data_IF_994203798833
#
_entry.id   IF_994203798833
#
_cell.length_a   1.000
_cell.length_b   1.000
_cell.length_c   1.000
_cell.angle_alpha   90.00
_cell.angle_beta   90.00
_cell.angle_gamma   90.00
#
_symmetry.space_group_name_H-M   'P 1'
#
loop_
_entity.id
_entity.type
_entity.pdbx_description
1 polymer ?
#
# COMPACT_ATOMS: atom_id res chain seq x y z
N UNK A 1 -5.88 -15.78 27.96
CA UNK A 1 -5.13 -14.48 27.60
C UNK A 1 -4.95 -14.25 25.85
N UNK A 2 -4.58 -13.13 25.70
CA UNK A 2 -4.64 -12.64 24.25
C UNK A 2 -3.49 -13.00 23.64
N UNK A 3 -3.15 -13.40 22.47
CA UNK A 3 -2.56 -12.82 21.80
C UNK A 3 -2.19 -11.72 21.02
N UNK A 4 -1.22 -10.81 20.78
CA UNK A 4 -0.70 -9.63 20.01
C UNK A 4 -0.35 -9.84 19.33
N UNK A 5 -0.40 -9.25 18.03
CA UNK A 5 0.81 -9.54 16.53
C UNK A 5 0.65 -8.56 15.77
N UNK A 6 1.89 -7.50 15.56
CA UNK A 6 2.23 -6.32 15.11
C UNK A 6 3.27 -6.43 14.09
N UNK A 7 3.14 -5.52 12.81
CA UNK A 7 3.99 -5.67 12.10
C UNK A 7 4.77 -3.95 12.15
N UNK A 8 5.33 -3.56 12.37
CA UNK A 8 6.52 -2.53 12.74
C UNK A 8 7.07 -1.99 11.43
N UNK A 9 6.52 -0.80 10.93
CA UNK A 9 7.19 -0.57 9.61
C UNK A 9 7.60 0.79 9.59
N UNK A 10 9.42 1.73 9.20
CA UNK A 10 8.94 3.10 8.68
C UNK A 10 7.82 3.40 7.78
N UNK A 11 8.00 4.34 7.92
CA UNK A 11 6.80 5.33 6.74
C UNK A 11 7.38 6.87 6.71
N UNK A 12 6.91 7.16 5.42
CA UNK A 12 6.66 8.43 5.11
C UNK A 12 5.63 9.67 4.80
N UNK A 13 4.75 9.17 5.80
CA UNK A 13 3.47 10.00 5.96
C UNK A 13 3.83 10.62 6.81
N UNK A 14 3.17 11.87 6.28
CA UNK A 14 3.12 13.74 7.35
C UNK A 14 1.49 13.72 7.12
N UNK A 15 1.42 14.51 8.28
CA UNK A 15 0.16 15.04 8.54
C UNK A 15 0.46 16.52 8.27
N UNK A 16 -0.95 17.30 7.65
CA UNK A 16 -1.51 17.90 6.97
C UNK A 16 -0.39 19.55 7.33
N UNK A 17 -0.70 19.34 9.18
CA UNK A 17 -0.42 20.51 9.72
C UNK A 17 0.98 20.00 10.31
N UNK A 18 1.43 19.50 10.08
CA UNK A 18 2.59 18.69 10.73
C UNK A 18 2.93 18.17 12.03
N UNK A 19 1.43 18.07 12.32
CA UNK A 19 1.82 17.00 13.90
C UNK A 19 2.27 16.09 13.89
N UNK A 20 3.16 15.72 14.91
CA UNK A 20 3.48 14.50 14.97
C UNK A 20 2.84 13.15 15.96
N UNK A 21 1.26 13.65 16.42
CA UNK A 21 0.33 13.07 17.36
C UNK A 21 0.20 11.93 16.58
N UNK A 22 -0.17 10.77 17.37
CA UNK A 22 -0.78 9.27 16.63
C UNK A 22 -1.86 9.75 16.14
N UNK A 23 -1.97 8.80 14.69
CA UNK A 23 -3.37 8.69 14.00
C UNK A 23 -3.67 7.03 14.56
N UNK A 24 -5.07 6.85 14.50
CA UNK A 24 -4.85 5.51 14.98
C UNK A 24 -6.79 5.23 14.04
N UNK A 25 -6.43 4.08 13.24
CA UNK A 25 -7.60 3.53 12.41
C UNK A 25 -8.16 2.38 13.05
N UNK A 26 -9.59 2.13 13.25
CA UNK A 26 -9.33 0.79 14.04
C UNK A 26 -10.01 -0.16 12.13
N UNK A 27 -9.58 -0.94 11.83
CA UNK A 27 -10.00 -1.72 10.61
C UNK A 27 -10.80 -3.30 11.28
N UNK A 28 -11.28 -3.17 12.08
CA UNK A 28 -11.78 -4.67 12.69
C UNK A 28 -12.36 -5.10 11.81
N UNK A 29 -13.73 -4.34 11.74
CA UNK A 29 -15.10 -4.82 10.96
C UNK A 29 -14.72 -4.71 9.36
N UNK A 30 -13.85 -4.20 9.00
CA UNK A 30 -13.25 -4.14 7.52
C UNK A 30 -12.70 -5.02 6.98
N UNK A 31 -11.70 -6.25 8.26
CA UNK A 31 -11.02 -7.28 8.08
C UNK A 31 -11.99 -7.92 8.25
N UNK A 32 -12.71 -8.35 9.22
CA UNK A 32 -13.69 -9.80 9.81
C UNK A 32 -14.60 -9.59 8.21
N UNK A 33 -14.56 -8.39 7.39
CA UNK A 33 -15.54 -8.35 5.69
C UNK A 33 -15.04 -8.74 5.14
N UNK A 34 -13.60 -8.75 4.86
CA UNK A 34 -13.11 -9.38 3.88
C UNK A 34 -12.37 -10.69 4.04
N UNK A 35 -12.66 -11.44 5.41
CA UNK A 35 -12.11 -12.62 5.52
C UNK A 35 -13.23 -13.20 5.18
N UNK A 36 -14.70 -12.96 5.75
CA UNK A 36 -15.99 -13.48 5.57
C UNK A 36 -16.36 -13.82 3.87
N UNK A 37 -15.94 -12.69 2.99
CA UNK A 37 -15.94 -12.88 1.77
C UNK A 37 -14.64 -13.61 0.90
N UNK A 38 -13.80 -14.37 1.90
CA UNK A 38 -13.21 -15.25 1.30
C UNK A 38 -12.01 -14.53 0.63
N UNK A 39 -11.64 -13.52 0.75
CA UNK A 39 -10.32 -12.68 -0.01
C UNK A 39 -9.15 -13.49 -0.34
N UNK A 40 -8.83 -14.96 0.54
CA UNK A 40 -7.78 -15.71 -0.16
C UNK A 40 -8.20 -15.76 -1.32
N UNK A 41 -9.63 -16.11 -2.25
CA UNK A 41 -9.74 -16.75 -3.36
C UNK A 41 -9.49 -16.31 -4.46
N UNK A 42 -8.89 -15.08 -4.77
CA UNK A 42 -8.43 -13.85 -5.71
C UNK A 42 -7.50 -14.73 -6.81
N UNK A 43 -7.32 -14.43 -8.07
CA UNK A 43 -6.63 -14.92 -8.77
C UNK A 43 -4.94 -14.15 -8.59
N UNK A 44 -4.89 -12.78 -7.48
CA UNK A 44 -4.16 -12.64 -6.71
C UNK A 44 -3.84 -12.29 -5.71
N UNK A 45 -3.02 -12.22 -4.90
CA UNK A 45 -2.48 -12.36 -3.48
C UNK A 45 -1.89 -11.00 -3.02
N UNK A 46 -1.78 -9.84 -2.19
CA UNK A 46 -1.11 -8.87 -1.44
C UNK A 46 -0.81 -9.97 -0.59
N UNK A 47 -1.36 -10.83 0.45
CA UNK A 47 -0.30 -11.29 1.60
C UNK A 47 -0.26 -12.99 0.96
N UNK A 48 -0.09 -13.98 2.29
CA UNK A 48 0.17 -15.22 1.79
C UNK A 48 -1.16 -15.88 1.80
N UNK A 49 -2.09 -16.57 0.40
CA UNK A 49 -3.45 -16.92 0.49
C UNK A 49 -3.80 -17.79 1.64
N UNK A 50 -2.76 -19.26 2.00
CA UNK A 50 -3.08 -20.18 2.97
C UNK A 50 -2.81 -19.61 4.53
N UNK A 51 -2.15 -18.44 4.76
CA UNK A 51 -2.28 -18.21 5.80
C UNK A 51 -3.27 -17.00 6.52
N UNK A 52 -4.38 -16.63 5.00
CA UNK A 52 -5.33 -15.87 5.31
C UNK A 52 -6.80 -17.00 5.29
N UNK A 53 -6.35 -17.58 4.46
CA UNK A 53 -7.86 -18.81 4.60
C UNK A 53 -7.95 -19.63 6.17
N UNK A 54 -6.69 -19.74 6.64
CA UNK A 54 -6.85 -20.60 8.23
C UNK A 54 -6.92 -19.69 9.12
N UNK A 55 -7.31 -18.59 8.92
CA UNK A 55 -7.52 -17.58 9.75
C UNK A 55 -9.37 -17.66 10.38
N UNK A 56 -9.73 -17.61 11.35
CA UNK A 56 -10.90 -18.03 11.88
C UNK A 56 -11.28 -16.51 12.63
N UNK A 57 -11.91 -15.75 11.82
CA UNK A 57 -13.05 -14.41 12.09
C UNK A 57 -13.56 -14.08 13.83
N UNK A 58 -14.01 -15.33 14.15
CA UNK A 58 -14.27 -14.83 15.82
C UNK A 58 -12.86 -14.85 16.46
N UNK A 59 -11.45 -15.45 16.09
CA UNK A 59 -10.95 -15.23 16.75
C UNK A 59 -9.96 -13.73 16.99
N UNK A 60 -10.90 -12.91 16.08
CA UNK A 60 -10.40 -11.59 15.67
C UNK A 60 -10.90 -10.73 17.06
N UNK A 61 -10.32 -10.39 17.67
CA UNK A 61 -10.88 -9.15 18.77
C UNK A 61 -10.62 -7.89 18.52
N UNK A 62 -9.56 -7.09 17.40
CA UNK A 62 -9.21 -5.94 17.10
C UNK A 62 -8.55 -5.99 15.99
N UNK A 63 -8.80 -5.07 15.01
CA UNK A 63 -7.49 -4.86 14.19
C UNK A 63 -7.69 -3.32 13.92
N UNK A 64 -6.30 -2.87 14.14
CA UNK A 64 -5.58 -1.64 14.39
C UNK A 64 -4.04 -0.75 13.53
N UNK A 65 -4.15 0.24 13.00
CA UNK A 65 -3.35 0.71 12.62
C UNK A 65 -2.96 1.89 12.95
N UNK A 66 -2.11 1.79 13.72
CA UNK A 66 -1.30 3.29 13.97
C UNK A 66 -0.42 4.00 13.44
N UNK A 67 -0.53 5.31 13.05
CA UNK A 67 0.49 6.08 12.33
C UNK A 67 1.24 7.03 13.10
N UNK A 68 2.03 6.89 13.15
CA UNK A 68 3.05 8.03 13.84
C UNK A 68 3.53 8.67 12.45
N UNK A 69 3.45 10.08 12.30
CA UNK A 69 3.82 10.85 11.41
C UNK A 69 5.31 10.90 11.16
N UNK A 70 5.92 11.58 10.13
CA UNK A 70 6.96 11.85 10.45
C UNK A 70 7.15 13.35 10.78
N UNK A 71 8.31 13.29 11.42
CA UNK A 71 9.07 14.77 12.31
C UNK A 71 9.42 15.47 11.13
N UNK A 72 8.97 17.07 11.00
CA UNK A 72 9.34 17.63 9.92
C UNK A 72 9.87 18.94 10.76
N UNK A 73 9.72 19.36 12.08
CA UNK A 73 9.97 20.69 12.52
C UNK A 73 9.68 20.75 13.79
N UNK A 74 10.79 21.56 14.84
CA UNK A 74 10.65 21.50 16.42
C UNK A 74 12.13 21.22 17.18
N UNK A 75 12.12 21.03 17.91
CA UNK A 75 13.49 20.31 18.69
C UNK A 75 13.63 18.55 18.14
N UNK A 76 14.71 18.75 17.53
CA UNK A 76 15.42 16.78 17.49
C UNK A 76 15.28 16.54 19.05
N UNK A 77 14.68 14.85 19.01
CA UNK A 77 14.72 14.31 19.92
C UNK A 77 15.61 12.89 19.35
N UNK A 78 16.22 12.44 18.71
CA UNK A 78 17.39 11.21 18.49
C UNK A 78 16.91 10.12 18.67
N UNK A 79 16.08 10.07 19.85
CA UNK A 79 15.51 8.66 20.42
C UNK A 79 14.22 8.44 20.13
N UNK A 80 13.68 9.27 19.12
CA UNK A 80 11.84 9.13 19.02
C UNK A 80 11.21 8.14 18.63
N UNK A 81 12.55 7.63 17.67
CA UNK A 81 11.55 6.04 17.06
C UNK A 81 11.52 5.21 18.29
N UNK A 82 13.25 4.89 18.65
CA UNK A 82 12.97 3.81 19.35
C UNK A 82 11.93 3.71 20.78
N UNK A 83 11.54 5.17 21.52
CA UNK A 83 10.88 5.57 22.16
C UNK A 83 9.64 5.50 21.57
N UNK A 84 9.03 5.77 20.69
CA UNK A 84 8.12 5.18 20.50
C UNK A 84 7.38 3.74 20.12
N UNK A 85 8.27 3.09 19.82
CA UNK A 85 8.00 1.57 19.44
C UNK A 85 8.27 1.20 21.14
N UNK A 86 8.61 1.07 21.57
CA UNK A 86 9.24 0.50 23.30
C UNK A 86 8.13 0.74 23.68
N UNK A 87 7.27 2.39 23.91
CA UNK A 87 5.86 2.99 24.57
C UNK A 87 4.76 1.85 23.66
N UNK A 88 4.70 1.55 23.03
CA UNK A 88 3.70 0.95 21.87
C UNK A 88 3.92 -0.62 22.02
N UNK A 89 4.88 -1.10 21.78
CA UNK A 89 5.20 -3.05 21.85
C UNK A 89 5.92 -3.82 22.96
N UNK A 90 6.39 -2.40 24.16
CA UNK A 90 7.29 -2.93 25.36
C UNK A 90 8.64 -3.15 24.78
N UNK A 91 9.48 -3.50 25.73
CA UNK A 91 10.85 -3.76 25.37
C UNK A 91 10.81 -5.05 24.85
N UNK A 92 11.86 -4.76 23.14
CA UNK A 92 11.70 -6.12 22.58
C UNK A 92 13.47 -6.41 22.97
N UNK A 93 13.03 -8.09 22.73
CA UNK A 93 14.32 -8.71 23.87
C UNK A 93 15.46 -8.29 22.55
N UNK A 94 16.74 -8.12 22.99
CA UNK A 94 17.67 -7.38 22.49
C UNK A 94 18.15 -8.35 21.61
N UNK A 95 18.81 -10.07 22.25
CA UNK A 95 18.68 -11.39 22.01
C UNK A 95 18.19 -11.95 20.73
N UNK A 96 16.64 -11.07 19.95
CA UNK A 96 15.86 -11.74 19.14
C UNK A 96 16.28 -10.58 17.64
N UNK A 97 17.67 -9.95 17.74
CA UNK A 97 18.12 -8.99 16.84
C UNK A 97 17.47 -7.97 15.97
N UNK A 98 16.17 -7.71 16.34
CA UNK A 98 15.63 -6.89 15.27
C UNK A 98 15.32 -4.94 15.63
N UNK A 99 17.17 -5.25 15.90
CA UNK A 99 17.28 -3.16 16.69
C UNK A 99 17.47 -2.79 15.43
N UNK A 100 17.19 -3.11 14.43
CA UNK A 100 17.42 -2.26 13.05
C UNK A 100 16.81 -0.84 13.65
N UNK A 101 15.70 -0.87 13.88
CA UNK A 101 14.37 0.68 13.58
C UNK A 101 15.66 1.80 14.95
N UNK A 102 16.27 1.35 15.97
CA UNK A 102 17.46 1.82 16.26
C UNK A 102 18.07 3.24 15.74
N UNK A 103 18.65 2.53 14.27
CA UNK A 103 19.16 3.47 13.35
C UNK A 103 18.40 4.11 12.51
N UNK A 104 16.90 3.96 12.54
CA UNK A 104 16.17 4.88 11.71
C UNK A 104 16.22 6.05 11.78
N UNK A 105 16.52 7.19 11.14
CA UNK A 105 16.39 8.56 10.80
C UNK A 105 14.74 9.09 12.13
N UNK A 106 15.51 9.99 13.42
CA UNK A 106 14.34 10.67 13.91
C UNK A 106 13.38 11.53 13.31
N UNK A 107 13.43 11.94 12.19
CA UNK A 107 13.04 12.29 10.84
C UNK A 107 11.47 11.54 10.57
N UNK A 108 11.73 9.97 10.65
CA UNK A 108 11.01 9.22 9.73
C UNK A 108 9.68 8.88 10.78
N UNK A 109 8.56 8.45 9.89
CA UNK A 109 7.43 8.26 10.55
C UNK A 109 7.40 6.50 11.22
N UNK A 110 6.28 6.41 11.67
CA UNK A 110 6.25 4.80 12.04
C UNK A 110 4.91 4.11 11.84
N UNK A 111 5.01 3.27 11.38
CA UNK A 111 3.37 2.38 11.33
C UNK A 111 3.27 1.14 11.83
N UNK A 112 2.53 0.98 12.81
CA UNK A 112 2.58 -0.21 13.45
C UNK A 112 1.11 -0.98 13.14
N UNK A 113 0.82 -2.04 12.24
CA UNK A 113 -0.48 -2.79 11.77
C UNK A 113 -0.29 -3.42 12.79
N UNK A 114 -1.46 -3.87 14.05
CA UNK A 114 -1.91 -4.49 14.66
C UNK A 114 -2.88 -5.13 14.86
N UNK A 115 -3.00 -6.31 15.32
CA UNK A 115 -3.99 -7.29 15.26
C UNK A 115 -4.01 -8.06 16.65
N UNK A 116 -4.91 -8.22 17.68
CA UNK A 116 -5.45 -8.63 18.96
C UNK A 116 -6.10 -9.97 18.32
N UNK A 117 -6.25 -11.26 19.02
CA UNK A 117 -6.37 -12.66 19.26
C UNK A 117 -7.48 -12.75 20.38
N UNK A 118 -8.12 -13.27 20.78
CA UNK A 118 -8.74 -13.65 21.50
C UNK A 118 -8.12 -15.13 22.15
N UNK A 119 -7.44 -15.90 21.12
CA UNK A 119 -6.52 -17.27 21.45
C UNK A 119 -5.17 -16.88 21.86
N UNK A 120 -4.88 -18.14 22.61
CA UNK A 120 -3.56 -18.11 23.20
C UNK A 120 -2.35 -18.34 22.23
N UNK A 121 -1.26 -17.78 21.68
CA UNK A 121 -0.10 -18.75 20.52
C UNK A 121 0.33 -19.28 21.68
N UNK A 122 0.24 -20.67 21.32
CA UNK A 122 1.41 -22.14 22.23
C UNK A 122 2.77 -22.05 21.74
N UNK A 123 3.77 -22.30 22.48
CA UNK A 123 5.06 -22.74 21.58
C UNK A 123 5.90 -21.95 21.16
N UNK A 124 5.35 -20.61 21.88
CA UNK A 124 6.73 -19.37 21.31
C UNK A 124 8.01 -19.40 21.78
N UNK A 125 8.48 -19.21 20.77
CA UNK A 125 10.50 -19.79 20.99
C UNK A 125 10.68 -18.49 21.73
N UNK A 126 11.80 -19.58 22.96
CA UNK A 126 12.12 -18.65 24.04
C UNK A 126 14.18 -18.48 24.02
N UNK A 127 14.59 -18.22 24.50
CA UNK A 127 16.30 -18.06 24.39
C UNK A 127 17.00 -19.14 24.31
N UNK A 128 16.40 -20.55 24.97
CA UNK A 128 17.06 -21.65 24.94
C UNK A 128 16.58 -22.18 23.15
N UNK A 129 15.39 -22.08 22.57
CA UNK A 129 15.36 -22.53 21.21
C UNK A 129 15.77 -21.99 19.98
N UNK A 130 16.45 -20.42 20.15
CA UNK A 130 17.61 -20.03 19.82
C UNK A 130 19.19 -20.54 19.88
N UNK A 131 19.40 -21.85 19.41
CA UNK A 131 20.31 -22.10 19.30
C UNK A 131 21.66 -21.91 18.39
N UNK A 132 22.81 -21.96 18.78
CA UNK A 132 23.82 -21.10 17.71
C UNK A 132 23.97 -22.07 16.50
N UNK A 133 23.01 -23.11 16.24
CA UNK A 133 22.81 -23.57 14.91
C UNK A 133 22.21 -23.09 13.61
N UNK A 134 22.67 -23.64 12.61
CA UNK A 134 22.09 -23.21 11.34
C UNK A 134 20.81 -23.05 11.37
N UNK A 135 20.01 -24.39 12.00
CA UNK A 135 18.29 -23.82 11.93
C UNK A 135 17.84 -23.99 13.43
N UNK A 136 17.01 -22.82 14.02
CA UNK A 136 16.03 -22.78 14.87
C UNK A 136 15.28 -24.13 15.40
N UNK A 137 14.82 -25.05 16.58
CA UNK A 137 14.02 -25.75 16.72
C UNK A 137 12.91 -25.07 17.48
N UNK A 138 12.40 -24.66 16.25
CA UNK A 138 10.76 -24.20 16.41
C UNK A 138 9.66 -25.25 16.05
N UNK A 139 8.71 -24.93 17.34
CA UNK A 139 8.03 -26.03 16.76
C UNK A 139 6.79 -25.60 15.92
N UNK A 140 6.54 -26.41 14.68
CA UNK A 140 5.86 -26.47 13.71
C UNK A 140 4.70 -25.21 13.30
N UNK A 141 3.95 -25.72 14.67
CA UNK A 141 2.66 -24.67 14.86
C UNK A 141 2.62 -23.47 15.40
N UNK A 142 3.98 -23.29 15.81
CA UNK A 142 3.79 -21.86 16.13
C UNK A 142 4.57 -21.49 14.87
N UNK A 143 5.32 -22.21 13.98
CA UNK A 143 5.70 -21.41 12.60
C UNK A 143 4.56 -21.19 11.58
N UNK A 144 3.61 -22.21 11.27
CA UNK A 144 2.24 -22.13 10.89
C UNK A 144 1.37 -20.71 11.42
N UNK A 145 1.21 -20.46 13.11
CA UNK A 145 0.84 -19.69 13.36
C UNK A 145 1.32 -18.11 13.42
N UNK A 146 2.72 -18.18 12.87
CA UNK A 146 3.72 -17.13 12.80
C UNK A 146 3.23 -16.34 11.49
N UNK A 147 3.73 -17.46 10.60
CA UNK A 147 3.17 -17.06 8.77
C UNK A 147 2.03 -16.58 8.76
N UNK A 148 0.89 -17.57 9.51
CA UNK A 148 -1.04 -16.90 9.62
C UNK A 148 -0.88 -15.77 10.35
N UNK A 149 -0.50 -15.22 11.22
CA UNK A 149 -0.94 -13.84 11.56
C UNK A 149 0.15 -13.55 10.45
N UNK A 150 1.57 -13.27 10.59
CA UNK A 150 2.12 -11.98 9.28
C UNK A 150 1.97 -12.05 7.85
N UNK A 151 0.56 -12.97 7.69
CA UNK A 151 0.29 -12.35 5.71
C UNK A 151 -1.21 -11.75 6.23
N UNK A 152 -2.18 -11.60 7.55
CA UNK A 152 -3.09 -11.08 7.62
C UNK A 152 -2.14 -9.67 8.10
N UNK A 153 -1.76 -9.67 8.62
CA UNK A 153 -1.08 -7.88 8.96
C UNK A 153 -0.55 -7.48 7.49
N UNK A 154 0.06 -8.11 6.40
CA UNK A 154 0.62 -7.71 5.24
C UNK A 154 -0.78 -7.13 4.09
N UNK A 155 -1.81 -8.37 4.51
CA UNK A 155 -3.46 -7.91 3.86
C UNK A 155 -3.87 -6.75 4.00
N UNK A 156 -3.93 -6.49 5.31
CA UNK A 156 -4.58 -4.97 6.24
C UNK A 156 -3.32 -4.21 5.60
N UNK A 157 -2.55 -4.25 5.82
CA UNK A 157 -1.27 -3.38 5.48
C UNK A 157 -1.71 -2.60 3.69
N UNK A 158 -1.72 -3.87 2.91
CA UNK A 158 -1.92 -3.64 1.76
C UNK A 158 -3.18 -2.66 1.45
N UNK A 159 -4.34 -3.15 1.77
CA UNK A 159 -5.84 -2.48 2.19
C UNK A 159 -5.85 -1.19 2.66
N UNK A 160 -5.03 -1.02 3.33
CA UNK A 160 -5.10 0.30 3.99
C UNK A 160 -4.22 1.53 3.65
N UNK A 161 -3.01 0.61 3.04
CA UNK A 161 -2.24 1.28 1.84
C UNK A 161 -2.68 1.86 0.56
N UNK A 162 -3.58 0.81 0.38
CA UNK A 162 -4.22 1.25 -1.20
C UNK A 162 -5.85 2.03 -0.44
N UNK A 163 -6.24 2.39 0.31
CA UNK A 163 -6.83 3.72 0.84
C UNK A 163 -6.23 4.84 1.19
N UNK A 164 -4.90 4.90 1.36
CA UNK A 164 -4.15 6.19 1.77
C UNK A 164 -4.42 6.65 0.69
N UNK A 165 -3.31 6.12 -0.50
CA UNK A 165 -2.77 6.55 -1.85
C UNK A 165 -4.68 6.92 -2.76
N UNK A 166 -5.36 6.63 -2.25
CA UNK A 166 -6.59 6.78 -3.29
C UNK A 166 -7.51 7.52 -2.45
N UNK A 167 -7.18 8.08 -1.57
CA UNK A 167 -7.83 9.12 -0.72
C UNK A 167 -7.47 10.66 -0.75
N UNK A 168 -5.48 10.43 -0.34
CA UNK A 168 -4.42 11.67 -0.75
C UNK A 168 -3.57 11.13 -2.09
N UNK A 169 -4.32 12.16 -2.72
CA UNK A 169 -3.03 11.76 -4.55
C UNK A 169 -1.71 12.67 -4.08
N UNK A 170 -0.70 12.11 -3.75
CA UNK A 170 0.43 12.77 -3.70
C UNK A 170 1.24 13.03 -4.98
N UNK A 171 2.11 13.96 -4.99
CA UNK A 171 2.74 14.63 -5.87
C UNK A 171 4.17 14.71 -5.26
N UNK A 172 4.76 14.65 -5.44
CA UNK A 172 6.30 14.84 -4.94
C UNK A 172 7.23 14.61 -5.56
N UNK A 173 8.45 15.23 -5.59
CA UNK A 173 9.65 15.10 -6.24
C UNK A 173 10.30 13.99 -5.27
N UNK A 174 10.88 12.69 -5.95
CA UNK A 174 11.91 12.20 -5.38
C UNK A 174 13.34 12.56 -5.42
N UNK A 175 13.81 12.55 -4.39
CA UNK A 175 15.48 12.65 -4.49
C UNK A 175 16.32 11.64 -4.40
N UNK A 176 16.95 10.83 -5.47
CA UNK A 176 17.57 10.28 -5.72
C UNK A 176 18.26 9.63 -4.45
N UNK A 177 17.52 8.47 -3.73
CA UNK A 177 18.13 7.92 -2.68
C UNK A 177 18.68 6.31 -3.24
N UNK A 178 20.39 6.60 -3.16
CA UNK A 178 21.01 5.32 -2.73
C UNK A 178 20.91 4.53 -1.97
N UNK A 179 20.33 4.93 -1.16
CA UNK A 179 20.53 3.82 0.44
C UNK A 179 18.76 3.69 1.04
N UNK A 180 17.88 3.12 0.32
CA UNK A 180 16.39 3.38 0.85
C UNK A 180 16.38 2.51 2.34
N UNK A 181 15.64 2.62 3.05
CA UNK A 181 14.97 2.03 4.17
C UNK A 181 14.60 0.96 3.50
N UNK A 182 14.92 -0.40 3.77
CA UNK A 182 14.33 -1.45 3.47
C UNK A 182 14.35 -2.55 5.08
N UNK A 183 13.66 -2.33 5.74
CA UNK A 183 13.47 -2.40 7.24
C UNK A 183 12.27 -2.55 7.89
N UNK A 184 12.07 -3.31 8.70
CA UNK A 184 10.86 -3.77 9.38
C UNK A 184 10.90 -5.02 10.46
N UNK A 185 10.26 -4.97 11.44
CA UNK A 185 9.92 -6.48 12.39
C UNK A 185 8.92 -6.67 12.58
N UNK A 186 8.33 -8.02 12.51
CA UNK A 186 7.22 -8.90 13.05
C UNK A 186 7.65 -9.16 14.17
N UNK A 187 6.31 -8.39 15.20
CA UNK A 187 6.53 -9.26 16.96
C UNK A 187 5.27 -10.01 17.20
N UNK A 188 5.35 -10.98 17.85
CA UNK A 188 4.11 -12.06 18.38
C UNK A 188 4.65 -11.95 19.91
N UNK A 189 3.14 -11.62 21.04
CA UNK A 189 3.31 -11.63 22.06
C UNK A 189 2.67 -12.45 22.57
N UNK A 190 2.27 -13.59 23.32
CA UNK A 190 1.67 -14.47 24.17
C UNK A 190 1.69 -14.36 25.39
N UNK A 191 0.84 -13.85 26.28
CA UNK A 191 1.06 -13.62 28.06
C UNK A 191 2.46 -13.06 28.24
N UNK A 192 3.28 -14.01 29.02
CA UNK A 192 4.70 -13.23 29.23
C UNK A 192 5.71 -13.82 28.36
N UNK A 193 4.99 -14.31 27.34
CA UNK A 193 6.38 -14.78 26.01
C UNK A 193 6.39 -13.76 24.81
N UNK A 194 7.20 -13.47 24.25
CA UNK A 194 7.32 -12.41 23.11
C UNK A 194 8.41 -13.35 22.21
N UNK A 195 8.05 -12.99 20.42
CA UNK A 195 9.05 -13.36 19.95
C UNK A 195 8.61 -12.59 18.35
N UNK A 196 9.97 -11.95 17.97
CA UNK A 196 10.52 -11.03 17.20
C UNK A 196 11.40 -11.03 15.91
N UNK A 197 10.83 -10.98 14.65
CA UNK A 197 12.13 -11.93 13.52
C UNK A 197 11.53 -10.23 13.06
N UNK A 198 13.45 -9.93 12.00
CA UNK A 198 13.19 -9.08 11.23
C UNK A 198 12.49 -9.65 9.77
N UNK A 199 11.25 -8.63 9.19
CA UNK A 199 10.71 -8.52 8.06
C UNK A 199 10.83 -7.05 7.17
N UNK A 200 12.12 -7.39 6.41
CA UNK A 200 12.64 -6.26 5.35
C UNK A 200 11.03 -5.79 4.48
N UNK A 201 10.99 -4.69 4.20
CA UNK A 201 10.27 -4.24 3.61
C UNK A 201 10.48 -2.51 3.50
N UNK A 202 9.61 -2.14 2.08
CA UNK A 202 9.88 -0.61 2.09
C UNK A 202 8.27 -0.05 1.87
N UNK A 203 7.10 -0.83 1.95
CA UNK A 203 5.95 -0.83 1.55
C UNK A 203 4.77 0.43 2.19
N UNK A 204 5.86 1.76 3.17
CA UNK A 204 5.05 2.64 3.55
C UNK A 204 6.02 3.90 3.45
N UNK A 205 6.79 3.73 2.70
CA UNK A 205 8.24 4.71 2.47
C UNK A 205 7.78 5.06 1.32
N UNK A 206 6.54 5.45 0.62
CA UNK A 206 5.84 6.43 -0.54
C UNK A 206 5.29 7.80 0.11
N UNK A 207 5.66 8.66 -0.32
CA UNK A 207 4.93 9.73 0.37
C UNK A 207 3.79 9.76 0.31
N UNK A 208 3.41 10.33 1.80
CA UNK A 208 1.35 10.32 1.68
C UNK A 208 1.38 11.99 2.50
N UNK A 209 0.36 13.04 2.34
CA UNK A 209 0.62 13.77 2.95
C UNK A 209 -1.54 13.37 3.33
N UNK A 210 -1.40 13.40 4.93
CA UNK A 210 -2.40 12.56 5.50
C UNK A 210 -3.48 14.19 5.83
N UNK A 211 -4.52 14.46 5.04
CA UNK A 211 -5.13 15.25 5.78
C UNK A 211 -6.43 15.10 6.74
N UNK A 212 -5.93 15.44 7.82
CA UNK A 212 -6.98 15.12 9.05
C UNK A 212 -8.23 15.64 8.83
N UNK A 213 -8.17 16.85 8.30
CA UNK A 213 -9.48 17.92 7.88
C UNK A 213 -9.92 16.55 7.14
N UNK A 214 -9.97 16.08 6.45
CA UNK A 214 -10.53 14.29 5.73
C UNK A 214 -10.80 13.07 6.23
N UNK A 215 -10.50 12.92 7.29
CA UNK A 215 -10.50 11.20 7.71
C UNK A 215 -12.01 10.70 7.50
N UNK A 216 -12.71 11.47 7.05
CA UNK A 216 -13.87 10.93 7.35
C UNK A 216 -14.32 10.22 5.96
N UNK A 217 -13.43 11.14 4.43
CA UNK A 217 -13.60 9.90 3.48
C UNK A 217 -12.63 8.96 3.18
N UNK A 218 -11.40 8.93 4.17
CA UNK A 218 -10.88 7.82 4.22
C UNK A 218 -11.24 6.52 4.67
N UNK A 219 -12.44 6.61 5.70
CA UNK A 219 -12.86 6.15 6.49
C UNK A 219 -14.16 5.42 5.34
N UNK A 220 -15.01 6.32 4.72
CA UNK A 220 -15.92 5.73 3.38
C UNK A 220 -15.28 5.09 2.39
N UNK A 221 -14.23 5.23 2.43
CA UNK A 221 -13.81 5.05 0.89
C UNK A 221 -12.77 3.74 1.26
N UNK A 222 -12.35 3.28 2.84
CA UNK A 222 -12.05 1.94 3.38
C UNK A 222 -12.67 1.21 3.37
N UNK A 223 -14.02 1.42 3.59
CA UNK A 223 -15.82 1.30 3.79
C UNK A 223 -16.27 0.23 2.37
N UNK A 224 -16.43 1.41 1.32
CA UNK A 224 -16.59 0.84 0.31
C UNK A 224 -15.48 -0.50 -0.17
N UNK A 225 -13.91 0.08 0.20
CA UNK A 225 -12.79 -0.86 -0.49
C UNK A 225 -13.32 -2.50 0.18
N UNK A 226 -13.34 -2.25 1.28
CA UNK A 226 -13.88 -3.63 2.14
C UNK A 226 -14.93 -4.53 1.36
N UNK A 227 -16.00 -4.06 0.73
CA UNK A 227 -16.51 -4.56 0.30
C UNK A 227 -16.59 -5.31 -0.89
N UNK A 228 -15.73 -4.70 -1.42
CA UNK A 228 -15.46 -5.27 -3.00
C UNK A 228 -13.89 -6.29 -2.91
N UNK A 229 -13.00 -6.10 -1.69
CA UNK A 229 -11.63 -6.17 -1.70
C UNK A 229 -11.43 -7.78 -2.10
N UNK A 230 -12.38 -8.83 -2.08
CA UNK A 230 -12.24 -9.93 -2.39
C UNK A 230 -13.01 -10.36 -3.65
N UNK A 231 -12.79 -9.24 -4.88
CA UNK A 231 -12.80 -9.37 -6.49
C UNK A 231 -11.73 -9.31 -6.87
N UNK A 232 -11.93 -9.81 -8.64
CA UNK A 232 -10.65 -9.72 -9.52
C UNK A 232 -10.30 -7.90 -9.56
N UNK A 233 -9.44 -7.29 -8.26
CA UNK A 233 -8.76 -5.77 -8.46
C UNK A 233 -7.23 -5.97 -8.83
N UNK A 234 -7.36 -6.89 -9.61
CA UNK A 234 -5.59 -6.63 -10.22
C UNK A 234 -5.23 -5.33 -10.90
N UNK A 235 -5.62 -4.76 -11.46
CA UNK A 235 -5.38 -3.15 -11.57
C UNK A 235 -5.18 -2.64 -10.52
N UNK A 236 -5.93 -2.61 -9.20
CA UNK A 236 -5.21 -1.98 -7.98
C UNK A 236 -4.34 -2.35 -7.15
N UNK A 237 -3.84 -3.94 -7.65
CA UNK A 237 -2.57 -4.56 -7.37
C UNK A 237 -1.31 -4.02 -8.00
N UNK A 238 -1.63 -3.47 -9.16
CA UNK A 238 -0.50 -3.15 -9.97
C UNK A 238 -0.11 -1.61 -9.78
N UNK A 239 -1.23 -1.04 -9.40
CA UNK A 239 -1.49 0.67 -8.64
C UNK A 239 -0.11 0.57 -7.21
N UNK A 240 -0.69 -0.34 -6.36
CA UNK A 240 -0.31 -0.33 -5.30
C UNK A 240 1.42 -0.78 -5.33
N UNK A 241 1.72 -1.61 -6.51
CA UNK A 241 3.20 -1.78 -6.46
C UNK A 241 4.13 -0.83 -7.24
N UNK A 242 3.38 -0.07 -8.22
CA UNK A 242 3.74 1.16 -8.05
C UNK A 242 4.12 2.42 -6.78
N UNK A 243 3.29 2.31 -6.04
CA UNK A 243 3.30 3.36 -5.24
C UNK A 243 3.61 2.75 -4.10
N UNK A 244 3.84 1.83 -3.47
CA UNK A 244 4.49 1.24 -2.41
C UNK A 244 5.64 1.26 -1.78
N UNK A 245 6.84 1.75 -2.49
CA UNK A 245 7.93 1.90 -2.11
C UNK A 245 8.77 3.06 -2.28
N UNK A 246 9.16 4.04 -1.59
CA UNK A 246 10.04 5.35 -1.88
C UNK A 246 11.30 4.83 -3.01
N UNK A 247 11.15 3.88 -3.37
CA UNK A 247 12.34 3.37 -4.14
C UNK A 247 11.25 3.37 -5.93
N UNK A 248 11.16 4.75 -6.51
CA UNK A 248 10.65 4.97 -8.08
C UNK A 248 11.85 4.56 -9.01
N UNK A 249 11.20 3.76 -10.28
CA UNK A 249 11.80 3.49 -11.36
C UNK A 249 11.05 3.39 -12.18
N UNK A 250 11.22 3.39 -13.49
CA UNK A 250 10.69 3.25 -14.75
C UNK A 250 9.83 2.10 -15.59
N UNK A 251 10.21 1.10 -14.16
CA UNK A 251 9.30 0.28 -13.75
C UNK A 251 7.50 0.66 -13.18
N UNK A 252 7.58 1.17 -12.21
CA UNK A 252 6.68 1.90 -11.57
C UNK A 252 5.77 2.64 -12.12
N UNK A 253 6.37 3.30 -13.16
CA UNK A 253 5.22 4.07 -14.23
C UNK A 253 5.01 2.55 -15.18
N UNK A 254 5.40 1.77 -15.39
CA UNK A 254 4.74 0.89 -16.72
C UNK A 254 3.76 0.27 -15.60
N UNK A 255 3.74 0.05 -14.27
CA UNK A 255 3.14 -0.25 -13.57
C UNK A 255 1.82 0.05 -13.06
N UNK A 256 1.88 1.55 -13.16
CA UNK A 256 0.86 2.19 -13.47
C UNK A 256 0.26 2.48 -15.02
N UNK A 257 0.93 2.41 -15.99
CA UNK A 257 0.64 2.15 -16.98
C UNK A 257 -0.43 0.79 -17.21
N UNK A 258 0.02 -0.27 -16.74
CA UNK A 258 -0.48 -1.47 -16.72
C UNK A 258 -1.66 -1.68 -15.86
N UNK A 259 -1.78 -1.07 -14.67
CA UNK A 259 -2.89 -0.59 -14.09
C UNK A 259 -4.07 0.09 -14.64
N UNK A 260 -3.66 0.89 -15.76
CA UNK A 260 -4.63 1.95 -16.47
C UNK A 260 -5.28 0.96 -17.37
N UNK A 261 -4.60 0.23 -18.23
CA UNK A 261 -4.66 -0.69 -19.48
C UNK A 261 -5.90 -2.12 -18.70
N UNK A 262 -5.49 -2.23 -17.38
CA UNK A 262 -6.13 -3.61 -16.41
C UNK A 262 -7.66 -3.39 -16.31
N UNK A 263 -8.18 -1.65 -16.45
CA UNK A 263 -9.31 -1.33 -16.23
C UNK A 263 -10.31 -1.33 -17.41
N UNK A 264 -9.43 -1.89 -18.65
CA UNK A 264 -10.06 -2.43 -20.12
C UNK A 264 -10.11 -3.53 -20.32
N UNK A 265 -10.86 -3.90 -21.27
CA UNK A 265 -10.98 -5.29 -21.85
C UNK A 265 -9.88 -5.64 -22.58
N UNK A 266 -9.46 -7.09 -22.68
CA UNK A 266 -8.36 -7.25 -23.46
C UNK A 266 -7.97 -6.87 -25.06
N UNK A 267 -7.15 -6.45 -25.19
CA UNK A 267 -7.16 -6.08 -26.90
C UNK A 267 -7.75 -4.18 -26.93
N UNK A 268 -8.27 -3.53 -25.80
CA UNK A 268 -8.63 -2.48 -25.96
C UNK A 268 -6.96 -1.03 -26.60
N UNK A 269 -7.68 -0.53 -27.74
CA UNK A 269 -6.79 0.31 -28.32
C UNK A 269 -6.18 1.36 -27.01
N UNK A 270 -4.87 1.63 -26.97
CA UNK A 270 -4.50 2.65 -26.27
C UNK A 270 -5.41 4.00 -26.55
N UNK A 271 -5.57 4.51 -28.18
CA UNK A 271 -6.17 5.65 -28.02
C UNK A 271 -7.97 5.15 -27.44
N UNK A 272 -8.63 4.21 -27.11
CA UNK A 272 -9.55 4.50 -26.78
C UNK A 272 -9.64 4.78 -25.19
N UNK A 273 -8.21 4.08 -24.46
CA UNK A 273 -8.04 3.90 -23.43
C UNK A 273 -7.91 5.66 -23.20
N UNK A 274 -7.25 6.19 -23.56
CA UNK A 274 -6.40 7.85 -23.68
C UNK A 274 -7.93 8.26 -23.62
N UNK A 275 -8.73 8.29 -24.69
CA UNK A 275 -9.95 8.76 -24.82
C UNK A 275 -10.81 8.73 -23.58
N UNK A 276 -11.29 7.97 -23.06
CA UNK A 276 -12.00 7.51 -21.99
C UNK A 276 -11.60 8.41 -21.03
N UNK A 277 -9.84 8.53 -20.46
CA UNK A 277 -9.26 9.39 -19.56
C UNK A 277 -9.79 10.51 -19.99
N UNK A 278 -9.47 11.60 -20.87
CA UNK A 278 -9.92 12.55 -20.98
C UNK A 278 -10.83 13.23 -20.66
N UNK A 279 -12.24 12.01 -21.41
CA UNK A 279 -13.26 12.22 -21.40
C UNK A 279 -14.04 12.38 -19.70
N UNK A 280 -13.47 11.29 -18.93
CA UNK A 280 -13.85 11.21 -17.92
C UNK A 280 -13.05 12.06 -16.52
N UNK A 281 -12.28 12.97 -16.89
CA UNK A 281 -11.33 13.87 -16.23
C UNK A 281 -10.96 15.17 -16.25
N UNK A 282 -11.41 15.58 -17.88
CA UNK A 282 -10.93 16.86 -17.92
C UNK A 282 -12.22 17.37 -18.13
N UNK A 283 -12.02 18.50 -17.91
CA UNK A 283 -13.46 19.73 -18.00
C UNK A 283 -13.25 20.81 -18.72
N UNK A 284 -12.08 21.25 -19.11
CA UNK A 284 -11.64 22.06 -20.30
C UNK A 284 -10.92 21.67 -21.23
N UNK A 285 -11.21 22.02 -22.68
CA UNK A 285 -10.18 22.22 -24.13
C UNK A 285 -8.79 21.79 -23.34
N UNK A 286 -8.68 22.70 -22.42
CA UNK A 286 -6.96 22.91 -22.39
C UNK A 286 -6.28 21.68 -21.54
N UNK A 287 -7.32 21.54 -20.56
CA UNK A 287 -6.53 20.10 -19.81
C UNK A 287 -7.18 18.83 -20.91
N UNK A 288 -8.00 19.03 -21.52
CA UNK A 288 -8.08 17.70 -22.69
C UNK A 288 -6.73 17.45 -23.12
N UNK A 289 -6.24 18.81 -23.78
CA UNK A 289 -4.91 18.67 -24.27
C UNK A 289 -3.58 18.57 -23.45
N UNK A 290 -3.50 18.90 -22.20
CA UNK A 290 -2.25 18.94 -21.25
C UNK A 290 -2.57 17.40 -21.12
N UNK A 291 -3.87 16.37 -20.76
CA UNK A 291 -3.64 14.68 -20.54
C UNK A 291 -3.42 14.27 -21.54
N UNK A 292 -4.05 14.77 -23.03
CA UNK A 292 -3.40 13.93 -24.23
C UNK A 292 -1.89 14.02 -24.12
N UNK A 293 -1.55 15.09 -24.33
CA UNK A 293 0.28 15.04 -24.43
C UNK A 293 0.67 14.63 -23.34
N UNK A 294 0.06 14.24 -21.91
CA UNK A 294 0.85 13.26 -21.00
C UNK A 294 0.95 11.91 -21.52
N UNK A 295 -0.36 11.60 -21.39
CA UNK A 295 -1.31 9.86 -22.13
C UNK A 295 0.31 9.90 -22.97
N UNK A 296 0.25 10.43 -24.04
CA UNK A 296 0.73 10.61 -25.34
C UNK A 296 2.04 9.68 -24.89
N UNK A 297 2.77 10.43 -24.35
CA UNK A 297 4.42 10.58 -23.80
C UNK A 297 4.24 9.48 -23.11
N UNK A 298 3.26 9.15 -21.66
CA UNK A 298 3.36 8.11 -21.40
C UNK A 298 3.39 6.89 -21.87
N UNK A 299 2.59 6.39 -22.90
CA UNK A 299 2.23 5.18 -23.70
C UNK A 299 3.25 5.53 -24.65
N UNK A 300 4.17 6.16 -25.37
CA UNK A 300 5.39 6.22 -25.60
C UNK A 300 6.59 5.78 -25.13
N UNK A 301 7.01 6.20 -24.03
CA UNK A 301 7.78 5.35 -23.25
C UNK A 301 7.49 4.16 -22.69
N UNK A 302 6.13 3.58 -22.45
CA UNK A 302 6.12 1.84 -22.11
C UNK A 302 5.98 1.35 -23.42
N UNK A 303 6.46 2.13 -25.06
CA UNK A 303 6.23 0.92 -25.86
C UNK A 303 7.70 0.83 -26.22
N UNK A 304 8.36 2.11 -25.94
CA UNK A 304 10.17 2.33 -26.14
C UNK A 304 10.48 1.04 -25.17
N UNK A 305 10.34 1.06 -24.02
CA UNK A 305 11.05 -0.23 -23.12
C UNK A 305 10.50 -1.42 -23.42
N UNK A 306 8.79 -1.98 -23.88
CA UNK A 306 8.78 -2.82 -24.30
C UNK A 306 8.85 -3.95 -25.35
N UNK A 307 8.86 -2.96 -26.34
CA UNK A 307 9.97 -2.90 -27.69
C UNK A 307 11.43 -3.14 -27.42
N UNK A 308 12.17 -3.08 -26.40
CA UNK A 308 13.60 -2.97 -26.14
C UNK A 308 14.27 -1.77 -26.73
N UNK A 309 13.57 -0.80 -27.43
CA UNK A 309 14.40 0.45 -28.19
C UNK A 309 15.30 1.23 -27.24
N UNK A 310 14.81 1.56 -25.91
CA UNK A 310 15.68 2.78 -25.08
C UNK A 310 15.11 2.27 -22.94
N UNK A 311 15.79 2.09 -22.32
CA UNK A 311 15.73 2.07 -21.39
C UNK A 311 15.60 3.66 -20.86
N UNK A 312 15.24 3.91 -19.98
CA UNK A 312 14.65 5.04 -18.95
C UNK A 312 14.85 5.31 -17.75
N UNK A 313 15.78 6.25 -17.25
CA UNK A 313 16.11 6.83 -15.67
C UNK A 313 14.85 7.75 -15.78
N UNK A 314 14.34 7.98 -14.32
CA UNK A 314 13.88 8.98 -13.72
C UNK A 314 13.93 10.15 -13.91
N UNK A 315 15.15 10.63 -13.95
CA UNK A 315 16.15 11.73 -14.21
C UNK A 315 16.04 12.11 -15.50
N UNK A 316 15.89 11.62 -16.76
CA UNK A 316 16.02 11.36 -18.10
C UNK A 316 14.86 12.63 -18.50
N UNK A 317 15.67 13.55 -19.47
CA UNK A 317 14.68 14.66 -20.20
C UNK A 317 13.54 13.74 -21.03
N UNK A 318 12.45 14.25 -21.19
CA UNK A 318 11.36 13.92 -21.96
C UNK A 318 10.89 15.00 -22.59
N UNK A 319 10.58 15.31 -23.94
CA UNK A 319 9.38 15.97 -24.45
C UNK A 319 8.34 16.34 -24.37
N UNK A 320 7.43 16.85 -23.63
CA UNK A 320 5.82 16.95 -22.81
C UNK A 320 5.64 18.35 -23.52
N UNK A 321 4.69 18.08 -24.38
CA UNK A 321 3.50 19.46 -25.09
C UNK A 321 5.23 20.39 -25.63
N UNK A 322 6.12 19.82 -26.34
CA UNK A 322 7.27 20.71 -27.02
C UNK A 322 8.17 20.96 -25.60
N UNK A 323 8.50 21.04 -23.99
CA UNK A 323 8.81 21.45 -23.20
C UNK A 323 9.54 19.83 -22.75
N UNK A 324 10.97 20.20 -22.48
CA UNK A 324 11.97 19.59 -21.50
C UNK A 324 11.34 19.19 -19.84
N UNK A 325 11.09 18.05 -20.01
CA UNK A 325 10.50 17.88 -18.76
C UNK A 325 11.12 16.33 -17.74
N UNK A 326 11.86 16.08 -16.43
CA UNK A 326 11.88 14.78 -15.77
C UNK A 326 11.21 14.11 -16.41
N UNK A 327 11.18 12.62 -16.47
CA UNK A 327 10.69 11.63 -16.77
C UNK A 327 9.57 11.36 -15.48
N UNK A 328 10.31 11.53 -14.15
CA UNK A 328 9.69 11.90 -13.22
C UNK A 328 8.00 12.38 -12.94
N UNK A 329 8.32 12.89 -13.61
CA UNK A 329 6.86 14.36 -13.65
C UNK A 329 5.77 13.78 -14.77
N UNK A 330 6.25 12.50 -15.18
CA UNK A 330 5.25 11.62 -16.09
C UNK A 330 4.81 10.68 -15.25
N UNK A 331 5.61 10.10 -14.08
CA UNK A 331 5.04 9.47 -13.55
C UNK A 331 4.05 9.90 -12.29
N UNK A 332 4.51 10.97 -11.82
CA UNK A 332 3.91 11.21 -10.85
C UNK A 332 2.10 12.13 -11.52
N UNK A 333 2.11 11.94 -12.54
CA UNK A 333 1.04 12.96 -13.48
C UNK A 333 0.13 11.24 -13.45
N UNK A 334 0.65 10.44 -14.11
CA UNK A 334 -0.11 8.95 -14.31
C UNK A 334 -0.25 8.61 -13.18
N UNK A 335 0.01 8.76 -12.15
CA UNK A 335 -0.19 7.94 -10.89
C UNK A 335 -1.54 8.68 -10.54
N UNK A 336 -1.87 9.77 -10.84
CA UNK A 336 -3.20 11.18 -10.08
C UNK A 336 -3.79 10.45 -10.98
N UNK A 337 -4.08 10.36 -12.34
CA UNK A 337 -4.85 9.54 -13.32
C UNK A 337 -5.53 7.99 -13.04
N UNK A 338 -4.33 7.63 -12.84
CA UNK A 338 -4.77 6.20 -12.50
C UNK A 338 -5.38 5.99 -11.40
N UNK A 339 -4.99 6.49 -10.43
CA UNK A 339 -5.73 6.83 -8.81
C UNK A 339 -7.10 7.47 -9.15
N UNK A 340 -7.83 8.59 -9.76
CA UNK A 340 -8.62 8.75 -10.14
C UNK A 340 -9.62 7.93 -11.00
N UNK A 341 -9.25 7.25 -11.88
CA UNK A 341 -9.65 5.77 -12.88
C UNK A 341 -9.96 4.95 -11.97
N UNK A 342 -9.27 4.55 -11.21
CA UNK A 342 -9.68 3.52 -10.44
C UNK A 342 -10.74 3.78 -8.85
N UNK A 343 -10.71 4.99 -8.26
CA UNK A 343 -12.04 5.49 -8.08
C UNK A 343 -13.29 5.54 -8.37
N UNK A 344 -13.11 5.64 -9.92
CA UNK A 344 -14.38 5.81 -10.66
C UNK A 344 -14.85 4.03 -10.61
N UNK A 345 -13.84 3.28 -10.71
CA UNK A 345 -13.89 1.68 -11.16
C UNK A 345 -14.52 1.73 -9.79
N UNK A 346 -14.20 1.59 -9.03
CA UNK A 346 -14.38 1.07 -7.64
C UNK A 346 -15.89 1.92 -7.35
N UNK A 347 -16.19 2.60 -7.39
CA UNK A 347 -17.39 3.06 -7.55
C UNK A 347 -18.37 2.56 -8.14
N UNK A 348 -18.16 2.25 -9.89
CA UNK A 348 -18.82 2.01 -10.48
C UNK A 348 -19.17 0.11 -10.29
N UNK A 349 -18.09 -0.25 -9.38
CA UNK A 349 -18.24 -1.87 -9.20
C UNK A 349 -19.20 -1.89 -7.05
N UNK A 350 -18.83 -1.00 -6.66
CA UNK A 350 -20.22 -0.91 -5.46
C UNK A 350 -21.47 -0.30 -5.83
N UNK A 351 -21.06 -0.07 -6.66
CA UNK A 351 -23.12 0.51 -7.60
C UNK A 351 -23.58 -0.77 -8.19
N UNK A 352 -22.77 -1.30 -8.88
CA UNK A 352 -23.29 -2.61 -9.91
C UNK A 352 -23.36 -3.88 -9.09
N UNK A 353 -23.95 -4.89 -8.42
CA UNK A 353 -23.93 -5.55 -7.86
C UNK A 353 -24.10 -7.23 -8.85
N UNK A 354 -23.75 -6.94 -10.06
CA UNK A 354 -23.32 -7.74 -11.17
C UNK A 354 -22.11 -8.55 -11.78
N UNK A 355 -21.27 -6.78 -11.49
CA UNK A 355 -19.84 -6.60 -11.68
C UNK A 355 -19.03 -7.20 -10.71
N UNK A 356 -17.90 -7.84 -11.17
CA UNK A 356 -16.52 -8.25 -10.09
C UNK A 356 -15.85 -8.30 -10.68
N UNK A 357 -15.20 -7.18 -11.31
CA UNK A 357 -14.22 -6.71 -11.48
C UNK A 357 -13.48 -5.32 -11.63
N UNK A 358 -13.04 -4.27 -12.18
CA UNK A 358 -12.67 -2.80 -12.39
C UNK A 358 -12.84 -3.01 -14.23
N UNK A 359 -13.19 -3.24 -14.68
CA UNK A 359 -13.19 -3.25 -16.45
C UNK A 359 -14.16 -1.94 -16.72
N UNK A 360 -14.08 -1.13 -17.34
CA UNK A 360 -14.88 -0.36 -17.52
C UNK A 360 -15.31 -1.21 -19.34
N UNK A 361 -16.30 -0.61 -20.17
CA UNK A 361 -16.66 -1.85 -20.95
C UNK A 361 -17.08 -0.38 -21.99
N UNK A 362 -17.41 -0.50 -23.40
CA UNK A 362 -17.73 -0.06 -24.33
C UNK A 362 -19.33 1.04 -24.18
N UNK A 363 -20.17 0.50 -22.73
CA UNK A 363 -21.59 1.01 -22.65
C UNK A 363 -21.05 2.51 -21.46
N UNK A 364 -19.81 2.46 -20.84
CA UNK A 364 -19.72 3.28 -20.34
C UNK A 364 -19.37 4.90 -21.15
N UNK A 365 -18.30 4.34 -22.42
CA UNK A 365 -17.58 5.47 -23.17
C UNK A 365 -19.21 6.00 -23.51
N UNK A 366 -19.85 5.04 -23.91
CA UNK A 366 -21.53 5.98 -25.25
C UNK A 366 -21.76 6.90 -23.70
N UNK A 367 -21.82 6.07 -22.60
CA UNK A 367 -22.66 7.42 -21.74
C UNK A 367 -22.14 8.49 -21.33
N UNK A 368 -20.72 8.48 -21.59
CA UNK A 368 -20.26 9.57 -20.68
C UNK A 368 -19.97 10.63 -22.02
N UNK A 369 -20.35 9.74 -23.24
CA UNK A 369 -20.59 10.91 -24.48
C UNK A 369 -21.29 11.93 -25.18
N UNK A 370 -22.37 10.66 -25.00
CA UNK A 370 -24.15 11.02 -25.21
C UNK A 370 -24.93 11.02 -24.09
N UNK A 371 -24.49 10.81 -23.09
CA UNK A 371 -25.55 11.14 -21.89
C UNK A 371 -25.10 12.11 -21.20
N UNK A 372 -25.63 13.51 -21.33
CA UNK A 372 -25.10 14.80 -20.65
C UNK A 372 -26.63 14.93 -19.54
#
# INVERSE_FOLDING_TARGET
>A
MATISRWIVPSYFTEEKHRTDQLIFDLTDHLKLMLKNEVWNRKFNYGFSTGLKNTNLDEIKSAVIRVFPRFIQGYVNENRVPELIENVCGKVPSHLNVNGYKKWSHQIGVSIIEIVYHSDTKNIPTKSDLTNDFVPNYDIKFIEKFHQHLAVLKELASFFLTGLHLSFPTESIVVRNDSPINDGFFLIKSGNKSYAAKVKTSAFMHEILIETTKRSNIEINLKGLSSVWHFDLWPLKRFLNAVESDQISMDNLLDLIYSLEGLFEKSASADFIKSMCILNLCRTKKDAREMKNLLDVAYRIRNDIAHGERSYDLYDYVKLGGKETLAQMIYWKMKTIVACMLIKSLSKLIENTEMRNLRFNSDDFIDLTFKI
#
